data_IF_995309708749
#
_entry.id   IF_995309708749
#
_cell.length_a   1.000
_cell.length_b   1.000
_cell.length_c   1.000
_cell.angle_alpha   90.00
_cell.angle_beta   90.00
_cell.angle_gamma   90.00
#
_symmetry.space_group_name_H-M   'P 1'
#
loop_
_entity.id
_entity.type
_entity.pdbx_description
1 polymer ?
#
# COMPACT_ATOMS: atom_id res chain seq x y z
N UNK A 1 14.14 -20.02 7.33
CA UNK A 1 15.28 -19.13 7.72
C UNK A 1 15.98 -18.22 7.14
N UNK A 2 15.09 -17.27 6.11
CA UNK A 2 15.62 -16.70 5.22
C UNK A 2 16.63 -15.06 5.97
N UNK A 3 17.74 -15.47 5.59
CA UNK A 3 18.75 -14.75 5.93
C UNK A 3 18.56 -13.26 5.31
N UNK A 4 18.46 -12.49 6.65
CA UNK A 4 18.45 -11.08 6.59
C UNK A 4 20.15 -10.41 6.08
N UNK A 5 19.37 -10.02 4.77
CA UNK A 5 20.92 -9.65 4.26
C UNK A 5 21.00 -8.14 4.63
N UNK A 6 21.75 -7.96 5.59
CA UNK A 6 22.42 -6.44 6.00
C UNK A 6 22.85 -5.67 4.72
N UNK A 7 21.80 -4.91 4.09
CA UNK A 7 22.05 -4.13 3.30
C UNK A 7 22.74 -2.74 3.58
N UNK A 8 24.45 -2.84 3.55
CA UNK A 8 25.06 -1.92 4.46
C UNK A 8 25.04 -1.01 3.60
N UNK A 9 24.54 0.14 3.48
CA UNK A 9 24.28 1.34 2.57
C UNK A 9 25.29 2.21 2.98
N UNK A 10 26.53 2.76 2.23
CA UNK A 10 27.39 3.58 2.22
C UNK A 10 27.02 5.09 1.75
N UNK A 11 26.01 5.71 3.10
CA UNK A 11 25.69 7.08 3.07
C UNK A 11 27.02 8.15 3.25
N UNK A 12 27.61 8.12 2.19
CA UNK A 12 28.78 9.45 2.06
C UNK A 12 28.17 10.82 1.91
N UNK A 13 26.66 10.77 1.59
CA UNK A 13 25.95 11.75 1.64
C UNK A 13 24.60 12.23 1.90
N UNK A 14 24.44 12.86 3.14
CA UNK A 14 23.31 13.14 3.57
C UNK A 14 21.78 12.13 3.75
N UNK A 15 20.71 12.72 4.24
CA UNK A 15 19.39 11.69 4.27
C UNK A 15 19.10 10.82 3.06
N UNK A 16 19.19 9.41 2.95
CA UNK A 16 18.88 8.66 2.15
C UNK A 16 17.93 7.64 2.74
N UNK A 17 16.57 7.80 2.02
CA UNK A 17 15.55 6.31 2.03
C UNK A 17 16.05 5.46 1.02
N UNK A 18 16.34 3.87 1.75
CA UNK A 18 16.18 2.74 1.14
C UNK A 18 15.36 1.81 1.73
N UNK A 19 14.55 1.34 0.66
CA UNK A 19 13.59 -0.16 0.85
C UNK A 19 13.85 -1.34 -0.20
N UNK A 20 13.80 -2.50 0.66
CA UNK A 20 14.34 -3.45 -0.37
C UNK A 20 13.05 -3.44 -1.32
N UNK A 21 12.66 -3.69 -2.64
CA UNK A 21 12.25 -3.87 -3.41
C UNK A 21 11.89 -5.50 -4.03
N UNK A 22 10.78 -6.04 -3.69
CA UNK A 22 10.20 -7.57 -4.09
C UNK A 22 9.73 -7.69 -5.13
N UNK A 23 10.54 -8.66 -6.50
CA UNK A 23 9.47 -9.07 -7.54
C UNK A 23 8.58 -10.22 -7.21
N UNK A 24 7.53 -9.49 -7.58
CA UNK A 24 6.16 -11.14 -7.79
C UNK A 24 6.31 -11.63 -8.87
N UNK A 25 5.73 -12.79 -8.51
CA UNK A 25 5.29 -14.00 -10.19
C UNK A 25 4.55 -13.10 -11.23
N UNK A 26 3.69 -12.30 -10.22
CA UNK A 26 2.86 -11.51 -12.00
C UNK A 26 3.09 -10.42 -12.55
N UNK A 27 3.54 -10.99 -14.16
CA UNK A 27 4.15 -9.99 -14.67
C UNK A 27 3.18 -9.41 -15.92
N UNK A 28 3.34 -8.33 -16.95
CA UNK A 28 2.58 -8.33 -17.88
C UNK A 28 1.60 -7.65 -18.00
N UNK A 29 0.44 -7.61 -16.86
CA UNK A 29 -0.78 -7.29 -16.79
C UNK A 29 -1.11 -5.50 -17.08
N UNK A 30 0.44 -4.68 -17.16
CA UNK A 30 0.46 -3.51 -17.15
C UNK A 30 0.83 -2.59 -15.81
N UNK A 31 0.43 -3.40 -14.54
CA UNK A 31 1.11 -2.81 -13.11
C UNK A 31 2.63 -3.19 -12.95
N UNK A 32 3.21 -2.78 -11.96
CA UNK A 32 4.60 -2.86 -11.64
C UNK A 32 4.32 -4.46 -10.85
N UNK A 33 5.71 -5.14 -11.21
CA UNK A 33 5.74 -6.28 -10.76
C UNK A 33 6.81 -6.33 -9.25
N UNK A 34 7.21 -4.90 -9.19
CA UNK A 34 7.45 -4.72 -7.77
C UNK A 34 6.98 -4.36 -6.58
N UNK A 35 7.01 -4.82 -5.58
CA UNK A 35 6.49 -3.79 -4.28
C UNK A 35 7.76 -3.93 -3.34
N UNK A 36 7.42 -2.83 -1.85
CA UNK A 36 7.64 -2.96 -0.92
C UNK A 36 7.17 -3.55 0.35
N UNK A 37 7.47 -4.60 1.20
CA UNK A 37 6.55 -4.56 2.76
C UNK A 37 6.95 -3.63 3.46
N UNK A 38 5.92 -2.79 3.47
CA UNK A 38 5.50 -1.78 4.94
C UNK A 38 4.66 -1.97 5.75
N UNK A 39 4.77 -1.57 7.17
CA UNK A 39 4.00 -1.58 7.96
C UNK A 39 2.78 -0.21 7.72
N UNK A 40 1.66 0.31 8.30
CA UNK A 40 0.50 0.59 7.95
C UNK A 40 -0.34 0.33 9.69
N UNK A 41 -0.37 1.43 10.38
CA UNK A 41 -1.18 1.36 11.55
C UNK A 41 -0.39 1.46 12.75
N UNK A 42 -1.16 1.53 13.86
CA UNK A 42 -0.77 1.36 15.21
C UNK A 42 -1.75 -0.37 15.92
N UNK A 43 -1.58 -0.98 16.32
CA UNK A 43 0.57 -1.87 15.96
C UNK A 43 0.16 -2.13 14.16
N UNK A 44 1.51 -2.09 13.75
CA UNK A 44 1.49 -2.34 12.17
C UNK A 44 0.83 -3.35 11.87
N UNK A 45 0.22 -3.43 10.74
CA UNK A 45 -0.32 -4.15 9.78
C UNK A 45 0.78 -4.03 8.50
N UNK A 46 1.47 -5.10 8.32
CA UNK A 46 2.22 -5.57 7.37
C UNK A 46 1.47 -6.07 5.93
N UNK A 47 1.86 -5.07 4.69
CA UNK A 47 1.18 -4.75 3.51
C UNK A 47 2.62 -5.00 2.48
N UNK A 48 2.20 -5.36 1.29
CA UNK A 48 2.76 -4.98 0.19
C UNK A 48 2.18 -3.74 -0.49
N UNK A 49 3.37 -2.66 -0.62
CA UNK A 49 3.10 -1.47 -1.29
C UNK A 49 3.92 -1.27 -2.76
N UNK A 50 3.05 -0.89 -3.60
CA UNK A 50 3.93 -0.89 -4.97
C UNK A 50 4.43 0.98 -4.83
N UNK A 51 5.57 1.33 -5.56
CA UNK A 51 5.55 2.64 -5.73
C UNK A 51 5.49 2.93 -7.31
N UNK A 52 4.34 4.16 -7.23
CA UNK A 52 3.58 4.22 -8.86
C UNK A 52 3.77 5.15 -9.12
N UNK A 53 4.55 6.04 -9.88
CA UNK A 53 4.55 6.70 -10.21
C UNK A 53 3.91 7.89 -11.25
N UNK A 54 2.44 6.38 -11.92
CA UNK A 54 1.63 7.12 -12.81
C UNK A 54 0.12 7.88 -11.94
N UNK A 55 1.01 8.08 -10.86
CA UNK A 55 -0.31 9.03 -9.95
C UNK A 55 0.03 9.39 -9.19
N UNK A 56 -0.79 10.40 -8.09
CA UNK A 56 -0.39 11.59 -7.28
C UNK A 56 -1.41 10.88 -6.04
N UNK A 57 -1.39 9.81 -5.82
CA UNK A 57 -2.19 9.48 -4.35
C UNK A 57 -2.17 8.37 -4.04
N UNK A 58 -1.84 7.72 -2.61
CA UNK A 58 -1.45 6.49 -2.07
C UNK A 58 -3.27 5.96 -1.50
N UNK A 59 -3.04 4.49 -1.88
CA UNK A 59 -4.16 3.68 -1.68
C UNK A 59 -4.12 2.47 -1.06
N UNK A 60 -5.04 2.26 -0.11
CA UNK A 60 -4.76 0.53 -0.08
C UNK A 60 -6.11 -0.52 0.06
N UNK A 61 -5.95 -1.62 0.01
CA UNK A 61 -7.09 -2.45 0.26
C UNK A 61 -7.16 -2.41 1.50
N UNK A 62 -8.74 -2.39 1.26
CA UNK A 62 -8.89 -1.81 3.41
C UNK A 62 -10.16 -2.63 3.69
N UNK A 63 -10.15 -3.11 4.98
CA UNK A 63 -11.80 -3.84 5.38
C UNK A 63 -12.73 -3.55 5.01
N UNK A 64 -13.11 -2.09 5.01
CA UNK A 64 -13.87 -1.19 4.40
C UNK A 64 -14.78 -2.10 2.98
N UNK A 65 -13.93 -3.10 2.10
CA UNK A 65 -14.14 -3.62 0.95
C UNK A 65 -14.12 -4.94 1.18
N UNK A 66 -15.15 -5.50 0.80
CA UNK A 66 -15.35 -7.02 1.03
C UNK A 66 -14.21 -7.79 0.13
N UNK A 67 -14.37 -9.24 0.46
CA UNK A 67 -13.25 -9.87 -0.16
C UNK A 67 -13.54 -10.52 -2.03
N UNK A 68 -15.07 -10.27 -2.18
CA UNK A 68 -15.65 -10.39 -3.37
C UNK A 68 -15.28 -9.37 -4.13
N UNK A 69 -16.11 -7.97 -3.25
CA UNK A 69 -15.80 -6.25 -3.93
C UNK A 69 -14.35 -5.96 -4.23
N UNK A 70 -13.48 -6.03 -3.33
CA UNK A 70 -11.74 -5.96 -4.05
C UNK A 70 -10.88 -7.13 -3.93
N UNK A 71 -11.12 -8.26 -4.94
CA UNK A 71 -10.80 -9.29 -5.34
C UNK A 71 -9.48 -9.19 -6.40
N UNK A 72 -7.95 -9.34 -5.11
CA UNK A 72 -6.50 -9.25 -5.79
C UNK A 72 -5.75 -10.45 -5.24
N UNK A 73 -4.67 -10.42 -5.93
CA UNK A 73 -4.02 -11.59 -5.83
C UNK A 73 -2.93 -11.78 -4.52
N UNK A 74 -3.06 -10.39 -4.00
CA UNK A 74 -1.95 -10.23 -3.03
C UNK A 74 -2.93 -10.26 -1.60
N UNK A 75 -3.85 -10.66 -1.77
CA UNK A 75 -5.33 -11.14 -0.74
C UNK A 75 -4.80 -9.65 0.68
N UNK A 76 -3.97 -9.02 0.92
CA UNK A 76 -4.10 -8.51 2.10
C UNK A 76 -4.85 -7.25 1.92
N UNK A 77 -5.45 -6.62 3.49
CA UNK A 77 -6.13 -5.66 3.56
C UNK A 77 -6.13 -4.77 4.59
N UNK A 78 -5.32 -3.71 4.52
CA UNK A 78 -5.82 -2.80 6.05
C UNK A 78 -7.09 -2.59 6.40
N UNK A 79 -7.17 -3.10 7.24
CA UNK A 79 -8.05 -3.48 8.67
C UNK A 79 -8.17 -1.97 9.79
N UNK A 80 -8.57 -1.07 9.31
CA UNK A 80 -8.95 0.42 9.75
C UNK A 80 -9.30 0.13 11.73
N UNK A 81 -10.29 -0.86 11.57
CA UNK A 81 -10.23 -0.80 13.11
C UNK A 81 -9.41 -1.32 14.06
N UNK A 82 -8.11 -1.80 13.79
CA UNK A 82 -7.17 -2.54 14.39
C UNK A 82 -6.17 -2.05 13.66
N UNK A 83 -6.09 -0.20 13.86
CA UNK A 83 -5.66 0.81 14.35
C UNK A 83 -5.78 1.74 15.03
N UNK A 84 -5.02 2.13 15.98
CA UNK A 84 -5.34 3.37 17.55
C UNK A 84 -4.73 4.15 16.62
N UNK A 85 -4.00 4.88 15.88
CA UNK A 85 -3.13 5.82 14.72
C UNK A 85 -4.21 6.09 13.80
N UNK A 86 -5.20 5.20 13.60
CA UNK A 86 -6.16 5.75 11.84
C UNK A 86 -6.89 6.93 12.65
N UNK A 87 -7.00 7.46 11.40
CA UNK A 87 -7.87 8.88 11.39
C UNK A 87 -8.90 8.68 10.46
N UNK A 88 -9.97 8.60 10.31
CA UNK A 88 -10.78 8.90 9.06
C UNK A 88 -10.82 10.32 8.62
N UNK A 89 -10.39 11.12 7.85
CA UNK A 89 -10.21 12.07 7.21
C UNK A 89 -11.94 12.39 6.24
N UNK A 90 -12.21 11.75 5.33
CA UNK A 90 -13.68 11.72 4.40
C UNK A 90 -13.99 10.93 4.29
N UNK A 91 -15.65 10.55 5.25
CA UNK A 91 -16.57 9.38 5.37
C UNK A 91 -16.96 8.89 3.95
N UNK A 92 -17.23 9.84 3.10
CA UNK A 92 -18.14 10.02 1.83
C UNK A 92 -17.15 9.09 0.96
N UNK A 93 -17.72 8.70 0.20
CA UNK A 93 -17.14 7.51 -0.71
C UNK A 93 -16.79 8.46 -2.09
N UNK A 94 -15.65 8.25 -2.80
CA UNK A 94 -15.44 8.97 -3.84
C UNK A 94 -14.62 7.86 -4.94
N UNK A 95 -14.98 7.97 -6.10
CA UNK A 95 -14.96 6.93 -7.63
C UNK A 95 -14.08 7.74 -8.24
N UNK A 96 -12.40 7.16 -8.11
CA UNK A 96 -11.22 7.16 -8.46
C UNK A 96 -11.24 6.26 -10.19
N UNK A 97 -11.32 6.78 -11.48
CA UNK A 97 -10.91 6.29 -12.56
C UNK A 97 -9.90 5.75 -12.55
N UNK A 98 -9.63 4.88 -13.13
CA UNK A 98 -8.02 3.96 -14.03
C UNK A 98 -7.80 3.54 -14.56
N UNK A 99 -9.02 4.67 -15.84
CA UNK A 99 -9.02 4.54 -17.13
C UNK A 99 -9.23 3.39 -17.72
N UNK A 100 -8.63 2.41 -18.43
CA UNK A 100 -9.40 1.12 -18.87
C UNK A 100 -9.26 0.12 -17.76
N UNK A 101 -8.53 0.16 -17.00
CA UNK A 101 -8.51 -0.75 -15.78
C UNK A 101 -9.69 -0.50 -15.10
N UNK A 102 -10.39 0.31 -15.30
CA UNK A 102 -11.52 0.13 -14.71
C UNK A 102 -11.91 1.31 -13.55
N UNK A 103 -11.89 1.22 -12.42
CA UNK A 103 -12.82 1.96 -11.24
C UNK A 103 -12.49 1.74 -9.98
N UNK A 104 -12.15 2.83 -8.80
CA UNK A 104 -12.49 1.68 -7.64
C UNK A 104 -13.14 3.22 -6.72
N UNK A 105 -14.13 2.75 -5.76
CA UNK A 105 -14.64 3.59 -4.84
C UNK A 105 -14.12 3.35 -3.53
N UNK A 106 -13.39 4.87 -3.41
CA UNK A 106 -12.77 4.78 -2.25
C UNK A 106 -13.07 5.95 -0.90
N UNK A 107 -12.85 5.50 0.27
CA UNK A 107 -12.87 6.82 1.32
C UNK A 107 -11.74 7.28 1.80
N UNK A 108 -11.47 8.32 2.14
CA UNK A 108 -9.78 8.77 2.55
C UNK A 108 -9.76 8.76 4.58
N UNK A 109 -8.60 8.25 4.27
CA UNK A 109 -7.67 8.23 5.80
C UNK A 109 -6.54 8.64 6.19
N UNK A 110 -6.04 8.70 6.84
CA UNK A 110 -4.69 8.83 7.53
C UNK A 110 -4.35 7.79 8.52
N UNK A 111 -2.82 7.32 8.26
CA UNK A 111 -2.72 6.68 9.37
C UNK A 111 -0.69 6.35 9.12
N UNK A 112 0.00 6.09 9.75
CA UNK A 112 1.28 5.62 9.98
C UNK A 112 1.88 4.35 9.39
N UNK A 113 2.77 5.17 8.56
CA UNK A 113 3.89 4.28 8.10
C UNK A 113 4.60 3.72 8.94
N UNK A 114 5.01 2.55 9.07
CA UNK A 114 6.76 2.03 9.65
C UNK A 114 7.69 1.11 8.84
N UNK A 115 8.99 2.17 8.71
CA UNK A 115 9.24 1.77 7.69
C UNK A 115 10.51 0.41 8.27
N UNK A 116 11.15 -0.67 7.05
CA UNK A 116 11.51 -1.71 7.74
C UNK A 116 12.31 -1.40 8.71
N UNK A 117 12.91 -0.45 9.16
CA UNK A 117 14.29 0.07 9.88
C UNK A 117 14.06 1.13 10.75
N UNK A 118 14.70 1.34 12.17
CA UNK A 118 14.61 2.48 12.82
C UNK A 118 15.04 3.37 12.53
N UNK A 119 14.23 4.81 12.06
CA UNK A 119 14.88 5.73 11.70
C UNK A 119 14.73 6.97 13.22
N UNK A 120 16.08 7.59 13.16
CA UNK A 120 15.66 8.91 14.07
C UNK A 120 14.57 10.02 13.38
N UNK A 121 13.91 9.69 12.52
CA UNK A 121 12.98 10.95 12.00
C UNK A 121 11.45 10.45 12.68
N UNK A 122 10.44 11.94 12.65
CA UNK A 122 9.31 11.65 12.89
C UNK A 122 8.92 10.79 12.75
N UNK A 123 7.90 10.29 13.11
CA UNK A 123 6.49 9.43 12.69
C UNK A 123 5.78 9.62 11.32
N UNK A 124 6.24 8.64 9.89
CA UNK A 124 5.73 8.63 8.85
C UNK A 124 4.19 8.66 8.62
N UNK A 125 3.45 9.66 8.71
CA UNK A 125 2.01 9.75 8.03
C UNK A 125 1.69 9.76 6.96
N UNK A 126 0.84 9.25 5.80
CA UNK A 126 0.20 9.72 4.87
C UNK A 126 -1.38 9.37 5.09
N UNK A 127 -2.00 9.75 3.89
CA UNK A 127 -3.12 10.32 3.55
C UNK A 127 -3.28 8.93 2.61
N UNK A 128 -4.76 8.10 2.55
CA UNK A 128 -4.53 6.93 1.94
C UNK A 128 -6.57 6.64 1.43
N UNK A 129 -6.36 6.64 0.09
CA UNK A 129 -7.66 6.15 -0.53
C UNK A 129 -7.66 4.76 0.51
N UNK A 130 -8.75 4.69 0.99
CA UNK A 130 -9.07 3.38 1.46
C UNK A 130 -9.91 2.72 0.27
N UNK A 131 -9.92 1.58 -0.21
CA UNK A 131 -10.75 1.07 -1.15
C UNK A 131 -12.06 0.07 -0.22
N UNK A 132 -12.91 0.55 -0.88
CA UNK A 132 -14.57 -0.02 -0.79
C UNK A 132 -14.94 -1.12 -1.65
N UNK A 133 -14.88 -0.94 -2.87
CA UNK A 133 -15.13 -1.70 -3.79
C UNK A 133 -13.86 -1.43 -5.13
N UNK A 134 -13.73 -2.36 -5.88
CA UNK A 134 -13.14 -2.38 -7.49
C UNK A 134 -14.03 -2.81 -8.46
N UNK A 135 -13.97 -2.12 -9.66
CA UNK A 135 -14.45 -2.73 -10.99
C UNK A 135 -13.54 -2.74 -12.04
N UNK A 136 -13.57 -3.71 -12.77
CA UNK A 136 -12.63 -3.88 -13.81
C UNK A 136 -11.86 -5.31 -13.40
N UNK A 137 -11.48 -6.46 -13.93
CA UNK A 137 -10.77 -7.68 -13.91
C UNK A 137 -9.04 -7.76 -13.63
N UNK A 138 -9.10 -6.30 -14.44
CA UNK A 138 -7.42 -6.13 -14.12
C UNK A 138 -6.91 -6.05 -12.49
N UNK A 139 -7.79 -5.38 -11.60
CA UNK A 139 -7.74 -5.47 -10.04
C UNK A 139 -7.25 -6.56 -9.93
N UNK A 140 -7.61 -7.87 -10.21
CA UNK A 140 -7.61 -9.47 -9.85
C UNK A 140 -6.19 -9.56 -10.03
N UNK A 141 -5.65 -9.11 -10.82
CA UNK A 141 -3.81 -9.41 -10.95
C UNK A 141 -2.88 -8.88 -10.06
N UNK A 142 -3.43 -8.14 -9.27
CA UNK A 142 -2.38 -7.27 -8.87
C UNK A 142 -1.90 -8.36 -7.64
N UNK A 143 -0.60 -8.36 -7.40
CA UNK A 143 0.33 -8.38 -6.82
C UNK A 143 0.87 -8.01 -5.67
N UNK A 144 -0.09 -6.87 -5.18
CA UNK A 144 0.57 -5.64 -4.13
C UNK A 144 -0.87 -5.05 -3.53
N UNK A 145 -0.94 -4.84 -1.98
CA UNK A 145 -2.42 -4.38 -1.54
C UNK A 145 -2.57 -2.95 -1.36
N UNK A 146 -1.43 -2.25 -1.89
CA UNK A 146 -1.73 -0.52 -2.10
C UNK A 146 -0.46 -0.14 -2.75
N UNK A 147 -0.63 1.24 -3.40
CA UNK A 147 0.21 1.80 -4.05
C UNK A 147 0.25 3.37 -3.23
#
# INVERSE_FOLDING_TARGET
>A
MAHEKDISLNTATGKSLVLPLYRGPFQNNGATPWYCELGIGTPNQKLKICFDTGSNFNWVTSSLCSKEGCKHYADARFNIDCSTSFTMLNPKEQLVSFGPWGKMQVKTGRDKFSLPYKTKQDELFADLFLAVEYSGSQFEELDWDGR
#
